data_IF_730567493196
#
_entry.id   IF_730567493196
#
_cell.length_a   1.000
_cell.length_b   1.000
_cell.length_c   1.000
_cell.angle_alpha   90.00
_cell.angle_beta   90.00
_cell.angle_gamma   90.00
#
_symmetry.space_group_name_H-M   'P 1'
#
loop_
_entity.id
_entity.type
_entity.pdbx_description
1 polymer ?
#
# COMPACT_ATOMS: atom_id res chain seq x y z
N UNK A 1 -7.74 -11.95 6.54
CA UNK A 1 -7.47 -12.06 4.84
C UNK A 1 -5.83 -11.54 4.47
N UNK A 2 -5.24 -12.24 3.70
CA UNK A 2 -3.74 -11.77 2.87
C UNK A 2 -3.86 -11.10 1.43
N UNK A 3 -3.59 -9.97 1.83
CA UNK A 3 -3.38 -9.41 0.53
C UNK A 3 -2.45 -8.96 0.25
N UNK A 4 -2.28 -9.40 -1.52
CA UNK A 4 -0.97 -9.77 -1.92
C UNK A 4 -0.53 -8.62 -2.82
N UNK A 5 -0.06 -7.47 -1.96
CA UNK A 5 0.36 -6.37 -2.07
C UNK A 5 0.98 -6.43 -3.47
N UNK A 6 2.20 -7.35 -3.57
CA UNK A 6 3.37 -7.45 -4.60
C UNK A 6 2.52 -7.06 -6.26
N UNK A 7 1.45 -7.90 -6.31
CA UNK A 7 0.51 -7.70 -7.58
C UNK A 7 0.29 -6.24 -7.67
N UNK A 8 0.25 -5.12 -7.09
CA UNK A 8 0.20 -3.79 -7.25
C UNK A 8 1.06 -2.72 -7.51
N UNK A 9 2.65 -3.30 -7.82
CA UNK A 9 3.83 -2.70 -7.97
C UNK A 9 3.74 -1.98 -8.92
N UNK A 10 4.00 -0.67 -9.45
CA UNK A 10 4.08 -0.08 -10.21
C UNK A 10 2.70 0.63 -11.11
N UNK A 11 1.80 0.12 -10.49
CA UNK A 11 0.11 0.42 -10.89
C UNK A 11 -0.69 1.48 -9.88
N UNK A 12 -1.25 2.03 -10.61
CA UNK A 12 -2.43 3.09 -9.66
C UNK A 12 -3.47 2.39 -9.11
N UNK A 13 -3.47 2.77 -7.52
CA UNK A 13 -4.40 1.59 -7.29
C UNK A 13 -5.32 3.02 -6.35
N UNK A 14 -6.48 2.35 -5.78
CA UNK A 14 -6.97 3.08 -4.84
C UNK A 14 -7.40 2.45 -3.59
N UNK A 15 -6.73 3.29 -2.67
CA UNK A 15 -6.39 2.54 -0.96
C UNK A 15 -7.28 2.73 -0.20
N UNK A 16 -8.26 2.22 0.10
CA UNK A 16 -9.25 2.37 1.51
C UNK A 16 -8.13 2.19 2.71
N UNK A 17 -8.02 3.07 3.37
CA UNK A 17 -7.24 2.71 4.65
C UNK A 17 -8.24 2.37 6.25
N UNK A 18 -7.45 1.64 7.03
CA UNK A 18 -8.12 1.32 7.97
C UNK A 18 -9.09 2.51 8.97
N UNK A 19 -8.28 3.68 8.94
CA UNK A 19 -9.61 4.98 9.70
C UNK A 19 -10.43 5.31 8.72
N UNK A 20 -10.65 5.24 7.70
CA UNK A 20 -11.68 5.58 6.70
C UNK A 20 -11.40 6.36 5.51
N UNK A 21 -10.48 6.43 5.64
CA UNK A 21 -9.60 7.82 4.25
C UNK A 21 -9.22 7.08 3.33
N UNK A 22 -9.18 7.36 1.99
CA UNK A 22 -9.36 7.23 0.37
C UNK A 22 -8.22 7.70 0.10
N UNK A 23 -7.00 6.88 -0.50
CA UNK A 23 -5.97 7.41 -1.33
C UNK A 23 -5.50 6.86 -2.42
N UNK A 24 -5.13 7.97 -3.28
CA UNK A 24 -5.00 7.57 -5.15
C UNK A 24 -3.23 8.01 -5.34
N UNK A 25 -2.97 6.32 -5.57
CA UNK A 25 -1.51 6.74 -5.97
C UNK A 25 -1.02 5.64 -6.85
N UNK A 26 0.32 5.83 -6.80
CA UNK A 26 1.19 4.35 -7.63
C UNK A 26 2.17 3.79 -6.88
N UNK A 27 1.99 2.61 -6.54
CA UNK A 27 2.81 1.89 -5.40
C UNK A 27 3.99 1.93 -6.59
N UNK A 28 5.35 2.72 -5.66
CA UNK A 28 6.83 2.94 -6.08
C UNK A 28 7.37 1.69 -5.42
N UNK A 29 7.35 1.14 -4.27
CA UNK A 29 7.91 0.46 -3.69
C UNK A 29 7.00 -1.04 -2.76
N UNK A 30 7.95 -2.09 -2.81
CA UNK A 30 7.30 -3.04 -2.14
C UNK A 30 8.17 -3.82 -1.07
N UNK A 31 7.94 -3.93 0.47
CA UNK A 31 8.82 -4.67 1.32
C UNK A 31 7.65 -5.77 1.52
N UNK A 32 8.95 -6.93 1.46
CA UNK A 32 8.32 -8.22 2.03
C UNK A 32 8.13 -8.13 3.77
N UNK A 33 7.66 -9.16 3.90
CA UNK A 33 7.27 -8.96 5.65
C UNK A 33 8.86 -9.62 5.90
N UNK A 34 9.91 -10.30 5.77
CA UNK A 34 10.56 -10.57 6.27
C UNK A 34 11.82 -9.66 6.42
N UNK A 35 11.58 -8.06 5.72
CA UNK A 35 12.68 -7.31 5.98
C UNK A 35 12.18 -6.15 6.97
N UNK A 36 11.41 -6.29 7.29
CA UNK A 36 10.18 -5.34 8.29
C UNK A 36 10.30 -5.83 9.67
N UNK A 37 10.89 -5.19 10.20
CA UNK A 37 10.92 -5.75 12.03
C UNK A 37 9.61 -6.23 12.47
N UNK A 38 8.59 -5.74 11.85
CA UNK A 38 7.48 -6.15 12.40
C UNK A 38 6.52 -7.65 11.55
N UNK A 39 7.50 -8.20 10.94
CA UNK A 39 6.72 -9.32 9.85
C UNK A 39 6.16 -8.94 9.12
N UNK A 40 5.63 -8.01 8.78
CA UNK A 40 4.64 -7.95 8.14
C UNK A 40 5.08 -6.92 6.53
N UNK A 41 3.91 -7.43 5.78
CA UNK A 41 3.96 -6.68 4.45
C UNK A 41 3.60 -5.02 4.62
N UNK A 42 4.52 -4.42 3.32
CA UNK A 42 4.69 -2.47 3.73
C UNK A 42 4.68 -2.38 1.99
N UNK A 43 4.10 -1.31 1.48
CA UNK A 43 4.14 -0.84 0.37
C UNK A 43 4.21 0.78 0.40
N UNK A 44 5.16 1.56 -0.50
CA UNK A 44 5.29 2.86 -0.42
C UNK A 44 4.30 3.15 -1.83
N UNK A 45 3.65 4.19 -1.17
CA UNK A 45 2.16 4.97 -2.22
C UNK A 45 3.11 6.31 -2.86
N UNK A 46 3.06 6.51 -3.40
CA UNK A 46 3.42 8.36 -4.71
C UNK A 46 2.01 8.50 -4.41
N UNK A 47 1.44 9.45 -3.81
CA UNK A 47 0.37 9.97 -3.93
C UNK A 47 -0.09 11.42 -5.32
N UNK A 48 -1.26 12.01 -5.24
CA UNK A 48 -1.51 13.06 -6.71
C UNK A 48 -0.24 13.79 -6.05
N UNK A 49 -0.11 14.31 -5.16
CA UNK A 49 1.13 15.78 -4.91
C UNK A 49 2.71 15.19 -4.85
N UNK A 50 2.63 14.08 -4.88
CA UNK A 50 4.13 13.32 -5.40
C UNK A 50 4.64 13.40 -3.87
N UNK A 51 3.90 13.55 -2.66
CA UNK A 51 4.33 12.66 -1.23
C UNK A 51 4.39 11.26 -1.17
N UNK A 52 5.07 10.42 -0.73
CA UNK A 52 5.44 9.23 -0.31
C UNK A 52 5.19 9.02 0.75
N UNK A 53 4.04 8.01 0.94
CA UNK A 53 3.49 7.37 2.12
C UNK A 53 3.75 5.92 2.23
N UNK A 54 3.87 5.45 3.11
CA UNK A 54 3.83 3.88 3.77
C UNK A 54 2.84 3.44 4.06
N UNK A 55 2.19 1.94 3.74
CA UNK A 55 1.02 1.60 4.16
C UNK A 55 1.25 0.33 4.51
N UNK A 56 1.47 -0.08 5.75
CA UNK A 56 1.46 -1.47 6.50
C UNK A 56 0.49 -2.10 5.81
N UNK A 57 0.38 -3.45 6.03
CA UNK A 57 -0.64 -4.41 5.74
C UNK A 57 -1.81 -4.27 6.18
N UNK A 58 -1.47 -4.51 7.42
CA UNK A 58 -2.55 -4.19 8.40
C UNK A 58 -3.72 -2.31 8.72
N UNK A 59 -2.70 -1.68 7.77
CA UNK A 59 -3.44 -0.18 7.70
C UNK A 59 -4.32 -0.31 6.70
N UNK A 60 -4.36 -1.05 5.65
CA UNK A 60 -5.30 -1.17 4.43
C UNK A 60 -6.62 -1.92 4.69
N UNK A 61 -7.48 -1.58 4.64
CA UNK A 61 -9.10 -2.29 4.39
C UNK A 61 -9.19 -2.93 3.30
N UNK A 62 -9.14 -2.18 2.17
CA UNK A 62 -9.21 -2.36 0.51
C UNK A 62 -8.10 -1.79 -0.18
N UNK A 63 -7.48 -2.41 -1.41
CA UNK A 63 -6.78 -2.09 -2.22
C UNK A 63 -7.51 -2.58 -3.35
N UNK A 64 -8.18 -1.63 -4.46
CA UNK A 64 -8.29 -2.25 -5.73
C UNK A 64 -7.43 -1.56 -7.04
N UNK A 65 -7.08 -1.85 -8.24
CA UNK A 65 -6.71 -1.00 -9.39
C UNK A 65 -7.64 -0.01 -9.58
N UNK A 66 -7.46 0.97 -10.48
CA UNK A 66 -7.85 1.58 -11.18
C UNK A 66 -8.10 1.51 -12.64
#
# INVERSE_FOLDING_TARGET
>A
MNLNLSKYIEKVVCILADNGETFIGVIEDYFYADENEDGKESIVVKVEDGSLIEFRQEDIDEISLI
#
